data_IF_865491272331
#
_entry.id   IF_865491272331
#
_cell.length_a   1.000
_cell.length_b   1.000
_cell.length_c   1.000
_cell.angle_alpha   90.00
_cell.angle_beta   90.00
_cell.angle_gamma   90.00
#
_symmetry.space_group_name_H-M   'P 1'
#
loop_
_entity.id
_entity.type
_entity.pdbx_description
1 polymer ?
#
# COMPACT_ATOMS: atom_id res chain seq x y z
N UNK A 1 -2.03 -12.47 -3.02
CA UNK A 1 -1.71 -10.88 -2.27
C UNK A 1 -0.82 -11.18 -1.11
N UNK A 2 0.38 -10.79 -0.97
CA UNK A 2 1.39 -10.63 0.31
C UNK A 2 1.57 -9.65 1.51
N UNK A 3 0.78 -8.52 1.11
CA UNK A 3 0.13 -7.24 1.84
C UNK A 3 -0.98 -7.14 1.66
N UNK A 4 -1.80 -6.85 2.85
CA UNK A 4 -2.53 -6.02 3.16
C UNK A 4 -2.74 -4.79 4.22
N UNK A 5 -4.02 -4.22 4.54
CA UNK A 5 -3.48 -3.42 5.46
C UNK A 5 -4.83 -3.56 6.89
N UNK A 6 -4.31 -3.38 7.77
CA UNK A 6 -5.09 -3.33 9.46
C UNK A 6 -6.04 -2.60 9.46
N UNK A 7 -6.71 -2.36 10.66
CA UNK A 7 -7.69 -1.67 10.77
C UNK A 7 -7.14 -0.18 11.11
N UNK A 8 -6.04 -0.23 11.59
CA UNK A 8 -5.03 0.85 12.18
C UNK A 8 -4.73 1.58 10.71
N UNK A 9 -4.70 1.15 8.73
CA UNK A 9 -4.22 1.43 7.68
C UNK A 9 -2.98 1.09 7.47
N UNK A 10 -2.40 0.40 8.61
CA UNK A 10 -0.95 0.14 8.45
C UNK A 10 -0.89 -1.64 7.30
N UNK A 11 0.31 -1.44 6.76
CA UNK A 11 0.24 -2.23 5.80
C UNK A 11 1.57 -3.46 6.57
N UNK A 12 0.52 -4.50 6.14
CA UNK A 12 1.00 -5.38 7.38
C UNK A 12 1.62 -7.09 6.51
N UNK A 13 2.56 -7.55 6.15
CA UNK A 13 2.99 -8.60 4.98
C UNK A 13 2.19 -10.10 6.03
N UNK A 14 2.15 -10.59 5.02
CA UNK A 14 1.39 -11.95 5.10
C UNK A 14 2.35 -13.09 6.29
N UNK A 15 3.80 -13.18 6.05
CA UNK A 15 4.39 -13.79 7.28
C UNK A 15 4.21 -13.17 8.39
N UNK A 16 4.27 -11.62 8.72
CA UNK A 16 4.44 -10.92 9.56
C UNK A 16 2.61 -11.37 10.76
N UNK A 17 1.66 -11.16 9.82
CA UNK A 17 0.32 -11.02 10.04
C UNK A 17 0.33 -12.79 10.74
N UNK A 18 0.57 -13.56 9.69
CA UNK A 18 0.49 -15.06 10.48
C UNK A 18 1.13 -15.42 11.93
N UNK A 19 2.70 -15.11 12.07
CA UNK A 19 3.44 -15.05 13.38
C UNK A 19 2.63 -14.30 14.43
N UNK A 20 2.44 -12.80 14.23
CA UNK A 20 1.22 -12.32 15.10
C UNK A 20 0.02 -12.96 15.55
N UNK A 21 -0.52 -13.10 14.49
CA UNK A 21 -1.98 -13.98 14.87
C UNK A 21 -1.91 -15.13 15.66
N UNK A 22 -0.78 -16.17 15.19
CA UNK A 22 -0.81 -17.04 15.69
C UNK A 22 -0.38 -16.62 17.29
N UNK A 23 0.68 -15.90 17.31
CA UNK A 23 0.97 -15.15 19.12
C UNK A 23 0.57 -15.15 20.06
N UNK A 24 -1.06 -14.39 19.38
CA UNK A 24 -2.24 -13.64 19.76
C UNK A 24 -3.35 -14.42 20.08
N UNK A 25 -3.12 -16.19 19.42
CA UNK A 25 -4.37 -16.59 19.34
C UNK A 25 -5.37 -15.77 18.45
N UNK A 26 -5.51 -14.96 17.90
CA UNK A 26 -6.36 -14.06 17.12
C UNK A 26 -6.13 -14.08 15.93
N UNK A 27 -6.86 -14.06 14.91
CA UNK A 27 -6.75 -13.57 13.45
C UNK A 27 -7.87 -12.37 13.14
N UNK A 28 -6.85 -10.99 13.13
CA UNK A 28 -7.66 -9.98 13.42
C UNK A 28 -7.76 -9.40 11.86
N UNK A 29 -9.28 -8.13 11.30
CA UNK A 29 -9.65 -8.13 10.39
C UNK A 29 -8.10 -7.60 9.82
N UNK A 30 -8.59 -7.92 8.42
CA UNK A 30 -7.19 -7.31 7.67
C UNK A 30 -8.27 -7.26 5.81
N UNK A 31 -7.69 -6.04 5.49
CA UNK A 31 -8.45 -5.60 4.15
C UNK A 31 -7.26 -5.30 2.98
N UNK A 32 -7.88 -5.15 1.91
CA UNK A 32 -6.98 -5.35 0.51
C UNK A 32 -6.63 -3.52 0.74
N UNK A 33 -5.24 -3.42 0.56
CA UNK A 33 -4.68 -2.23 0.28
C UNK A 33 -5.90 -1.14 -1.18
N UNK A 34 -6.26 -1.92 -2.05
CA UNK A 34 -6.58 -1.73 -3.65
C UNK A 34 -7.97 -1.29 -3.52
N UNK A 35 -9.14 -2.12 -2.54
CA UNK A 35 -9.75 -1.70 -2.88
C UNK A 35 -10.83 -1.87 -1.41
N UNK A 36 -9.76 -1.56 -0.01
CA UNK A 36 -10.67 -1.71 1.03
C UNK A 36 -11.56 -3.02 1.67
N UNK A 37 -11.91 -3.72 0.86
CA UNK A 37 -12.82 -5.21 1.27
C UNK A 37 -11.92 -5.92 2.08
N UNK A 38 -12.57 -6.92 3.23
CA UNK A 38 -11.70 -7.82 3.79
C UNK A 38 -11.43 -9.14 2.97
N UNK A 39 -10.02 -9.04 3.72
CA UNK A 39 -9.16 -10.14 2.84
C UNK A 39 -9.25 -11.86 3.82
N UNK A 40 -9.29 -12.52 3.19
CA UNK A 40 -9.01 -13.82 4.09
C UNK A 40 -7.51 -14.29 4.09
N UNK A 41 -6.70 -15.29 4.84
CA UNK A 41 -5.68 -16.06 4.38
C UNK A 41 -6.39 -17.02 3.65
N UNK A 42 -5.27 -17.28 2.70
CA UNK A 42 -5.60 -18.57 2.18
C UNK A 42 -4.38 -19.34 2.22
N UNK A 43 -4.20 -20.58 1.84
CA UNK A 43 -3.47 -22.02 1.19
C UNK A 43 -1.98 -21.60 3.44
N UNK A 44 -2.48 -21.94 4.37
CA UNK A 44 -2.23 -22.12 5.36
C UNK A 44 -1.34 -22.91 5.73
N UNK A 45 -2.04 -23.90 5.00
CA UNK A 45 -1.12 -26.07 5.44
C UNK A 45 -1.66 -26.51 4.19
N UNK A 46 -0.85 -25.97 3.27
CA UNK A 46 -0.81 -26.53 1.43
C UNK A 46 0.58 -26.18 1.24
N UNK A 47 1.04 -26.73 0.30
CA UNK A 47 1.76 -26.46 -0.40
C UNK A 47 2.37 -25.47 -1.02
N UNK A 48 1.46 -24.56 -1.10
CA UNK A 48 1.53 -23.16 -2.14
C UNK A 48 1.50 -22.59 -0.96
N UNK A 49 2.21 -21.29 -1.71
CA UNK A 49 3.10 -20.24 -0.64
C UNK A 49 1.52 -19.22 -0.08
N UNK A 50 1.27 -19.21 1.29
CA UNK A 50 0.29 -18.79 2.05
C UNK A 50 0.40 -17.07 1.69
N UNK A 51 -0.96 -16.62 1.39
CA UNK A 51 -1.58 -15.30 0.70
C UNK A 51 -2.70 -15.03 1.29
N UNK A 52 -2.60 -13.61 1.14
CA UNK A 52 -4.06 -13.08 1.23
C UNK A 52 -4.83 -13.26 0.03
N UNK A 53 -6.19 -13.14 0.05
CA UNK A 53 -6.94 -13.37 -0.98
C UNK A 53 -8.25 -12.74 -0.66
N UNK A 54 -9.11 -12.14 -1.33
CA UNK A 54 -10.47 -11.66 -1.27
C UNK A 54 -11.64 -12.95 -0.71
N UNK A 55 -12.92 -13.25 -0.34
CA UNK A 55 -13.35 -13.90 -0.16
C UNK A 55 -14.31 -14.65 -1.54
N UNK A 56 -14.28 -16.20 -1.91
CA UNK A 56 -14.93 -16.60 -3.05
C UNK A 56 -16.09 -15.56 -3.60
N UNK A 57 -16.76 -15.39 -4.72
CA UNK A 57 -17.36 -13.94 -5.56
C UNK A 57 -17.03 -12.73 -5.66
N UNK A 58 -15.99 -12.46 -4.26
CA UNK A 58 -15.74 -11.13 -4.16
C UNK A 58 -14.18 -10.87 -5.41
N UNK A 59 -14.26 -10.43 -6.40
CA UNK A 59 -13.42 -9.13 -7.70
C UNK A 59 -12.97 -8.06 -6.70
N UNK A 60 -11.77 -7.70 -6.87
CA UNK A 60 -11.13 -6.64 -6.51
C UNK A 60 -11.55 -5.60 -7.76
N UNK A 61 -12.45 -4.84 -7.17
CA UNK A 61 -12.43 -3.77 -7.80
C UNK A 61 -11.35 -2.43 -6.86
N UNK A 62 -10.00 -2.56 -8.11
CA UNK A 62 -9.14 -2.11 -7.72
C UNK A 62 -9.80 -0.62 -7.69
N UNK A 63 -10.06 0.54 -7.08
CA UNK A 63 -10.19 1.47 -6.35
C UNK A 63 -8.79 2.36 -6.44
N UNK A 64 -9.06 3.61 -7.41
CA UNK A 64 -7.41 4.33 -7.13
C UNK A 64 -7.25 5.13 -5.68
N UNK A 65 -5.96 5.17 -5.21
CA UNK A 65 -5.60 5.78 -3.86
C UNK A 65 -6.60 6.97 -3.83
N UNK A 66 -6.99 7.80 -4.97
CA UNK A 66 -7.58 9.15 -4.74
C UNK A 66 -8.83 8.81 -4.19
N UNK A 67 -10.01 7.89 -4.34
CA UNK A 67 -11.27 6.67 -4.01
C UNK A 67 -11.18 7.05 -2.06
N UNK A 68 -9.95 6.75 -1.66
CA UNK A 68 -9.53 6.40 -0.23
C UNK A 68 -9.35 7.86 0.34
N UNK A 69 -8.63 8.83 -0.53
CA UNK A 69 -8.38 10.29 0.02
C UNK A 69 -9.59 10.86 -0.26
N UNK A 70 -10.75 10.78 0.17
CA UNK A 70 -11.64 11.10 -0.11
C UNK A 70 -11.56 12.80 -0.26
N UNK A 71 -11.96 13.60 -1.62
CA UNK A 71 -12.03 14.54 -2.64
C UNK A 71 -12.95 15.49 -2.00
N UNK A 72 -14.14 15.34 -0.42
CA UNK A 72 -14.67 16.34 0.25
C UNK A 72 -14.00 16.61 1.61
N UNK A 73 -14.44 18.04 1.82
CA UNK A 73 -13.98 19.04 2.25
C UNK A 73 -13.38 20.10 1.90
N UNK A 74 -12.20 20.91 2.78
CA UNK A 74 -11.83 22.01 1.85
C UNK A 74 -10.31 21.71 1.45
N UNK A 75 -9.81 22.02 0.04
CA UNK A 75 -9.08 21.95 -0.69
C UNK A 75 -7.54 22.27 0.17
N UNK A 76 -6.49 21.56 -0.36
CA UNK A 76 -5.14 22.29 0.52
C UNK A 76 -5.16 23.47 -0.30
N UNK A 77 -4.41 24.70 0.36
CA UNK A 77 -4.02 25.80 0.19
C UNK A 77 -2.66 25.60 -0.27
N UNK A 78 -1.96 26.73 -1.00
CA UNK A 78 -1.00 26.40 -2.02
C UNK A 78 -0.06 26.12 -0.76
N UNK A 79 0.19 26.86 0.60
CA UNK A 79 0.92 26.77 1.29
C UNK A 79 0.60 25.46 2.48
N UNK A 80 -0.27 24.98 2.27
CA UNK A 80 -0.50 23.78 2.74
C UNK A 80 -0.14 22.21 1.73
N UNK A 81 0.36 22.58 0.38
CA UNK A 81 1.42 21.79 -0.52
C UNK A 81 2.26 21.98 -0.54
N UNK A 82 2.92 23.27 -0.25
CA UNK A 82 4.56 23.54 0.87
C UNK A 82 5.19 22.77 1.35
N UNK A 83 4.44 22.79 2.18
CA UNK A 83 5.08 22.29 3.44
C UNK A 83 4.54 20.76 3.36
N UNK A 84 3.89 19.91 2.95
CA UNK A 84 4.13 18.36 2.26
C UNK A 84 4.91 18.96 1.66
N UNK A 85 5.83 19.05 0.72
CA UNK A 85 6.74 19.12 -0.19
C UNK A 85 8.05 18.76 0.91
N UNK A 86 8.16 19.79 1.62
CA UNK A 86 9.27 20.09 2.54
C UNK A 86 9.15 19.15 3.75
N UNK A 87 7.87 18.81 3.90
CA UNK A 87 7.82 17.39 4.94
C UNK A 87 8.54 16.00 4.27
N UNK A 88 7.87 15.71 2.62
CA UNK A 88 8.55 14.52 1.91
C UNK A 88 9.85 14.52 1.90
N UNK A 89 10.56 15.85 1.97
CA UNK A 89 11.88 15.67 1.80
C UNK A 89 12.87 15.55 3.17
N UNK A 90 12.37 16.23 3.97
CA UNK A 90 13.00 16.01 5.42
C UNK A 90 12.41 14.66 5.85
N UNK A 91 11.61 13.58 5.32
CA UNK A 91 11.65 12.54 5.73
C UNK A 91 11.66 11.56 4.68
N UNK A 92 12.30 11.77 3.69
CA UNK A 92 12.60 11.01 2.05
C UNK A 92 13.53 9.76 2.62
N UNK A 93 14.82 9.67 3.37
CA UNK A 93 15.14 8.81 3.79
C UNK A 93 14.49 7.81 4.92
N UNK A 94 14.01 8.10 5.95
CA UNK A 94 12.99 7.79 6.52
C UNK A 94 11.65 6.78 5.39
N UNK A 95 11.20 7.46 4.63
CA UNK A 95 11.01 6.53 3.77
C UNK A 95 11.16 5.66 3.11
N UNK A 96 12.02 6.04 2.69
CA UNK A 96 13.01 5.25 1.73
C UNK A 96 13.29 3.81 2.63
N UNK A 97 13.58 3.81 3.72
CA UNK A 97 14.12 2.83 4.81
C UNK A 97 12.94 1.92 4.82
N UNK A 98 11.62 2.44 5.16
CA UNK A 98 10.12 2.02 5.55
C UNK A 98 10.18 1.27 4.28
N UNK A 99 10.10 1.96 3.08
CA UNK A 99 9.65 1.15 1.58
C UNK A 99 10.62 0.25 1.10
N UNK A 100 11.95 -0.25 1.61
CA UNK A 100 12.96 -0.83 1.73
C UNK A 100 12.44 -1.60 2.40
N UNK A 101 12.45 -1.44 3.70
CA UNK A 101 12.30 -2.95 4.73
C UNK A 101 11.12 -3.70 4.49
N UNK A 102 10.00 -2.64 4.17
CA UNK A 102 8.15 -3.42 4.35
C UNK A 102 8.42 -3.67 3.28
N UNK A 103 8.64 -3.24 1.92
CA UNK A 103 8.23 -3.67 0.65
C UNK A 103 9.17 -4.57 -0.37
N UNK A 104 10.10 -3.45 -0.28
CA UNK A 104 11.19 -4.27 -2.02
C UNK A 104 12.54 -3.98 -0.68
N UNK A 105 13.11 -5.18 -0.66
CA UNK A 105 14.42 -5.07 0.04
C UNK A 105 15.38 -4.74 -1.14
N UNK A 106 15.03 -5.10 -2.47
CA UNK A 106 15.79 -4.60 -3.48
C UNK A 106 15.58 -3.03 -4.01
N UNK A 107 14.63 -2.45 -3.34
CA UNK A 107 14.65 -0.62 -3.83
C UNK A 107 15.83 -0.15 -3.72
N UNK A 108 16.25 0.41 -4.64
CA UNK A 108 17.53 1.18 -5.23
C UNK A 108 17.19 2.98 -5.14
N UNK A 109 18.56 3.91 -4.85
CA UNK A 109 17.89 4.89 -4.64
C UNK A 109 17.25 5.79 -6.28
N UNK A 110 17.69 5.29 -7.03
CA UNK A 110 17.15 5.09 -9.08
C UNK A 110 15.43 5.16 -8.98
N UNK A 111 14.97 4.38 -8.38
CA UNK A 111 13.54 3.59 -8.34
C UNK A 111 13.21 4.80 -7.28
N UNK A 112 13.40 5.26 -6.02
CA UNK A 112 12.84 5.63 -4.95
C UNK A 112 12.89 7.33 -5.83
N UNK A 113 13.39 7.64 -6.43
CA UNK A 113 13.41 9.15 -6.93
C UNK A 113 12.27 9.17 -8.00
N UNK A 114 12.02 7.68 -8.87
CA UNK A 114 11.16 7.39 -9.71
C UNK A 114 9.83 7.74 -9.05
N UNK A 115 9.83 7.12 -7.76
CA UNK A 115 8.73 6.94 -7.01
C UNK A 115 8.48 9.11 -6.43
N UNK A 116 9.66 9.59 -5.76
CA UNK A 116 8.90 10.75 -5.05
C UNK A 116 8.58 11.74 -6.95
N UNK A 117 8.85 11.58 -7.98
CA UNK A 117 8.40 12.25 -8.90
C UNK A 117 7.09 12.20 -9.25
N UNK A 118 6.87 10.59 -9.11
CA UNK A 118 5.23 10.64 -9.00
C UNK A 118 4.43 10.99 -8.08
N UNK A 119 4.66 11.15 -7.24
CA UNK A 119 4.38 11.85 -5.48
C UNK A 119 3.86 13.34 -5.73
N UNK A 120 5.28 13.93 -6.58
CA UNK A 120 5.28 15.01 -6.79
C UNK A 120 4.32 16.02 -8.27
N UNK A 121 3.58 14.59 -8.81
CA UNK A 121 2.10 15.22 -9.32
C UNK A 121 1.29 16.09 -8.88
N UNK A 122 1.08 17.12 -9.30
CA UNK A 122 -0.13 18.07 -8.48
C UNK A 122 -1.05 17.79 -8.05
N UNK A 123 -1.82 16.29 -9.38
CA UNK A 123 -3.17 15.74 -8.59
C UNK A 123 -3.12 15.01 -7.15
N UNK A 124 -1.65 14.55 -6.57
CA UNK A 124 -1.37 13.78 -5.72
C UNK A 124 -1.59 14.57 -4.59
N UNK A 125 -0.74 15.89 -4.93
CA UNK A 125 -0.85 16.39 -3.72
C UNK A 125 -1.55 17.58 -3.27
N UNK A 126 -2.74 17.53 -4.01
CA UNK A 126 -4.05 18.16 -3.33
C UNK A 126 -4.59 17.18 -2.65
N UNK A 127 -4.63 15.39 -3.12
CA UNK A 127 -5.09 15.03 -2.48
C UNK A 127 -5.20 14.95 -0.47
N UNK A 128 -6.47 15.30 -0.48
CA UNK A 128 -6.81 15.87 1.33
C UNK A 128 -6.51 14.36 2.05
N UNK A 129 -5.87 14.91 3.25
CA UNK A 129 -5.18 13.77 4.29
C UNK A 129 -4.10 12.94 3.74
N UNK A 130 -3.59 13.71 2.67
CA UNK A 130 -1.98 13.20 2.20
C UNK A 130 -0.99 13.93 3.21
N UNK A 131 -0.29 12.37 4.24
CA UNK A 131 0.94 12.91 4.90
C UNK A 131 2.04 11.97 4.22
N UNK A 132 3.13 12.25 4.77
CA UNK A 132 4.21 11.66 4.49
C UNK A 132 4.05 10.12 4.52
N UNK A 133 3.48 9.75 5.56
CA UNK A 133 2.57 8.16 5.42
C UNK A 133 2.46 7.13 4.51
N UNK A 134 1.52 8.49 3.86
CA UNK A 134 1.03 6.97 2.87
C UNK A 134 1.57 7.58 1.50
N UNK A 135 3.02 7.43 1.34
CA UNK A 135 3.35 7.53 0.11
C UNK A 135 3.66 6.56 0.10
N UNK A 136 4.11 5.02 0.81
CA UNK A 136 4.24 3.71 0.44
C UNK A 136 2.82 3.20 -0.23
N UNK A 137 1.82 3.81 0.15
CA UNK A 137 0.39 3.52 -0.43
C UNK A 137 0.39 4.20 -1.98
N UNK A 138 0.81 5.09 -2.31
CA UNK A 138 1.27 5.60 -3.47
C UNK A 138 1.81 4.85 -4.73
N UNK A 139 2.82 5.00 -3.94
CA UNK A 139 4.08 4.03 -4.64
C UNK A 139 3.39 2.66 -5.09
N UNK A 140 2.66 1.83 -4.22
CA UNK A 140 2.45 0.68 -4.45
C UNK A 140 1.04 0.56 -5.38
N UNK A 141 0.43 1.50 -5.35
CA UNK A 141 -0.86 2.15 -6.52
C UNK A 141 0.08 2.17 -8.14
N UNK A 142 0.91 3.17 -8.06
CA UNK A 142 1.83 3.61 -9.10
C UNK A 142 2.65 2.37 -9.61
N UNK A 143 2.96 1.53 -8.81
CA UNK A 143 4.01 0.38 -9.55
C UNK A 143 3.39 -0.22 -10.15
N UNK A 144 1.56 0.00 -10.55
CA UNK A 144 0.60 -1.05 -11.38
C UNK A 144 0.67 -0.46 -12.87
N UNK A 145 2.49 0.45 -13.15
CA UNK A 145 2.15 0.30 -14.66
C UNK A 145 3.63 0.47 -14.82
N UNK A 146 4.33 0.40 -13.57
CA UNK A 146 5.52 0.27 -13.98
C UNK A 146 5.94 -1.75 -14.05
N UNK A 147 6.09 -2.64 -14.70
CA UNK A 147 6.13 -3.83 -14.83
C UNK A 147 6.19 -4.67 -13.68
N UNK A 148 4.89 -5.48 -13.51
CA UNK A 148 4.16 -6.36 -12.45
C UNK A 148 5.41 -7.25 -12.37
N UNK A 149 6.35 -7.19 -11.90
CA UNK A 149 7.24 -8.33 -11.45
C UNK A 149 7.32 -8.46 -9.87
N UNK A 150 6.87 -7.77 -9.34
CA UNK A 150 6.49 -8.22 -7.89
C UNK A 150 5.12 -8.29 -7.49
N UNK A 151 4.76 -9.60 -8.08
CA UNK A 151 3.87 -10.15 -7.82
C UNK A 151 2.03 -9.67 -7.40
N UNK A 152 1.28 -9.06 -8.20
CA UNK A 152 -0.17 -9.48 -8.40
C UNK A 152 -0.63 -10.55 -9.51
N UNK A 153 0.20 -11.59 -8.66
CA UNK A 153 -0.90 -12.68 -9.48
C UNK A 153 -2.18 -12.82 -8.88
N UNK A 154 -3.37 -12.03 -9.51
CA UNK A 154 -4.26 -12.59 -9.79
C UNK A 154 -4.51 -13.37 -10.55
N UNK A 155 -4.93 -14.84 -9.81
CA UNK A 155 -5.62 -15.82 -11.21
C UNK A 155 -5.97 -15.31 -11.51
N UNK A 156 -5.80 -15.26 -13.22
CA UNK A 156 -6.46 -15.48 -14.44
C UNK A 156 -6.15 -16.66 -14.91
N UNK A 157 -7.08 -17.57 -14.39
CA UNK A 157 -7.26 -18.49 -14.81
C UNK A 157 -7.99 -18.72 -16.52
N UNK A 158 -7.06 -19.15 -17.35
CA UNK A 158 -7.48 -19.77 -18.94
C UNK A 158 -7.30 -21.08 -18.93
#
# INVERSE_FOLDING_TARGET
MFYCINSNNHIVNIEDYCIESKLNGIYPAVFCPFCGKKLIVKAINSNEKTNFSHKPKQSCSYKSYSEFFKSSGTPKTSADIENLKVSIILNSYKIFLKLKSEYLPTLDANLFIKILKKVSNPKILQLRSLTCNYIPYIWLNELGKFDNKVYLYTNSKK
#
